data_IF_720971116579
#
_entry.id   IF_720971116579
#
_cell.length_a   1.000
_cell.length_b   1.000
_cell.length_c   1.000
_cell.angle_alpha   90.00
_cell.angle_beta   90.00
_cell.angle_gamma   90.00
#
_symmetry.space_group_name_H-M   'P 1'
#
loop_
_entity.id
_entity.type
_entity.pdbx_description
1 polymer ?
#
# COMPACT_ATOMS: atom_id res chain seq x y z
N UNK A 1 -15.57 -83.07 -0.08
CA UNK A 1 -15.86 -81.64 -0.43
C UNK A 1 -16.43 -81.21 0.86
N UNK A 2 -15.44 -80.35 1.19
CA UNK A 2 -15.61 -79.60 2.88
C UNK A 2 -16.28 -78.35 2.84
N UNK A 3 -18.09 -78.39 3.01
CA UNK A 3 -18.66 -77.11 3.05
C UNK A 3 -18.32 -76.41 4.26
N UNK A 4 -18.06 -75.41 4.63
CA UNK A 4 -17.86 -74.28 5.46
C UNK A 4 -19.15 -73.39 5.22
N UNK A 5 -20.29 -74.03 6.71
CA UNK A 5 -21.52 -73.49 6.62
C UNK A 5 -21.67 -72.23 7.00
N UNK A 6 -20.85 -71.67 7.74
CA UNK A 6 -21.00 -70.03 8.53
C UNK A 6 -19.31 -69.81 8.89
N UNK A 7 -19.35 -68.52 8.77
CA UNK A 7 -18.12 -67.69 9.17
C UNK A 7 -18.26 -66.64 9.36
N UNK A 8 -18.08 -66.66 10.74
CA UNK A 8 -18.30 -65.13 11.45
C UNK A 8 -17.03 -64.26 11.73
N UNK A 9 -16.42 -63.09 11.60
CA UNK A 9 -15.33 -62.54 12.39
C UNK A 9 -15.18 -62.06 13.93
N UNK A 10 -14.26 -62.85 14.65
CA UNK A 10 -14.65 -62.77 15.65
C UNK A 10 -13.78 -61.68 16.71
N UNK A 11 -14.20 -60.55 16.58
CA UNK A 11 -13.42 -59.39 17.73
C UNK A 11 -12.41 -59.87 18.56
N UNK A 12 -11.47 -59.53 19.03
CA UNK A 12 -10.79 -59.74 20.44
C UNK A 12 -10.76 -58.53 20.68
N UNK A 13 -11.39 -57.87 21.68
CA UNK A 13 -10.67 -56.93 22.43
C UNK A 13 -9.83 -57.12 24.08
N UNK A 14 -8.67 -56.46 24.02
CA UNK A 14 -7.70 -56.30 24.53
C UNK A 14 -8.17 -55.23 25.94
N UNK A 15 -8.34 -55.52 27.02
CA UNK A 15 -8.65 -54.73 27.76
C UNK A 15 -7.66 -54.62 28.42
N UNK A 16 -6.76 -53.19 28.61
CA UNK A 16 -5.71 -53.43 29.84
C UNK A 16 -6.23 -52.52 31.24
N UNK A 17 -5.56 -52.44 32.12
CA UNK A 17 -6.66 -52.22 33.91
C UNK A 17 -5.16 -50.70 33.48
N UNK A 18 -5.55 -49.75 34.33
CA UNK A 18 -5.19 -48.86 34.66
C UNK A 18 -3.94 -48.47 35.05
N UNK A 19 -3.20 -49.58 35.80
CA UNK A 19 -1.94 -49.72 36.84
C UNK A 19 -1.19 -50.26 36.04
N UNK A 20 -1.21 -51.16 34.55
CA UNK A 20 -0.55 -51.73 33.60
C UNK A 20 0.63 -51.36 33.02
N UNK A 21 1.71 -52.03 32.44
CA UNK A 21 2.88 -51.46 32.33
C UNK A 21 2.41 -51.45 30.31
N UNK A 22 1.33 -51.45 29.90
CA UNK A 22 0.74 -51.26 28.61
C UNK A 22 0.19 -49.69 28.48
N UNK A 23 -0.39 -49.93 30.16
CA UNK A 23 -1.08 -48.64 29.95
C UNK A 23 -0.37 -47.01 30.53
N UNK A 24 0.77 -47.90 30.86
CA UNK A 24 1.77 -46.52 30.99
C UNK A 24 2.89 -46.54 29.90
N UNK A 25 3.10 -47.56 28.82
CA UNK A 25 3.85 -47.24 28.05
C UNK A 25 2.84 -46.49 26.71
N UNK A 26 1.17 -46.86 26.77
CA UNK A 26 0.66 -45.79 26.06
C UNK A 26 0.01 -44.24 26.43
N UNK A 27 0.65 -44.16 27.60
CA UNK A 27 0.52 -42.88 28.32
C UNK A 27 1.60 -41.79 27.95
N UNK A 28 2.93 -42.67 27.38
CA UNK A 28 4.26 -41.99 27.29
C UNK A 28 4.48 -41.95 26.31
N UNK A 29 3.81 -42.88 25.08
CA UNK A 29 3.98 -42.54 23.48
C UNK A 29 2.34 -41.24 23.50
N UNK A 30 1.77 -41.04 24.30
CA UNK A 30 0.65 -40.35 23.64
C UNK A 30 1.56 -39.02 24.61
N UNK A 31 1.85 -38.65 25.48
CA UNK A 31 3.08 -37.22 25.59
C UNK A 31 3.74 -37.44 24.64
N UNK A 32 4.47 -38.05 24.06
CA UNK A 32 5.64 -38.02 23.13
C UNK A 32 4.60 -37.54 22.04
N UNK A 33 3.52 -37.87 21.35
CA UNK A 33 2.69 -37.56 20.57
C UNK A 33 2.34 -36.07 20.44
N UNK A 34 2.32 -35.87 21.47
CA UNK A 34 1.91 -33.68 22.02
C UNK A 34 2.80 -33.20 22.16
N UNK A 35 4.16 -33.73 22.35
CA UNK A 35 4.75 -32.80 22.78
C UNK A 35 6.53 -32.65 22.14
N UNK A 36 6.24 -33.70 21.63
CA UNK A 36 6.96 -33.43 20.17
C UNK A 36 6.83 -32.37 18.97
N UNK A 37 5.78 -32.33 18.54
CA UNK A 37 5.12 -31.29 17.25
C UNK A 37 4.91 -30.36 17.87
N UNK A 38 4.83 -29.86 19.43
CA UNK A 38 4.48 -28.56 20.09
C UNK A 38 6.05 -27.97 20.16
N UNK A 39 7.29 -28.59 20.00
CA UNK A 39 8.64 -28.43 20.62
C UNK A 39 9.25 -28.04 19.00
N UNK A 40 8.54 -28.84 17.75
CA UNK A 40 9.40 -28.61 16.93
C UNK A 40 8.24 -26.70 16.36
N UNK A 41 7.41 -26.80 16.80
CA UNK A 41 6.80 -25.46 15.93
C UNK A 41 7.07 -24.59 16.81
N UNK A 42 7.65 -24.57 18.16
CA UNK A 42 7.81 -23.55 19.08
C UNK A 42 9.31 -23.13 18.45
N UNK A 43 10.48 -24.38 18.37
CA UNK A 43 11.37 -23.87 17.50
C UNK A 43 11.54 -23.51 16.30
N UNK A 44 10.63 -23.76 15.65
CA UNK A 44 10.45 -23.33 13.89
C UNK A 44 9.95 -21.89 14.34
N UNK A 45 9.83 -21.18 14.94
CA UNK A 45 9.24 -19.85 14.93
C UNK A 45 7.50 -20.17 14.29
N UNK A 46 6.99 -20.82 13.50
CA UNK A 46 5.75 -20.77 12.74
C UNK A 46 4.59 -20.84 14.01
N UNK A 47 4.81 -21.02 15.05
CA UNK A 47 3.72 -19.92 15.65
C UNK A 47 3.04 -18.96 15.86
N UNK A 48 4.31 -18.27 16.00
CA UNK A 48 3.97 -16.78 16.06
C UNK A 48 4.83 -16.04 14.97
N UNK A 49 4.38 -15.69 13.71
CA UNK A 49 4.82 -15.27 12.64
C UNK A 49 4.26 -13.58 13.33
N UNK A 50 5.23 -12.69 13.69
CA UNK A 50 5.04 -11.57 14.02
C UNK A 50 4.49 -10.45 12.49
N UNK A 51 3.61 -10.17 12.16
CA UNK A 51 3.06 -9.36 10.89
C UNK A 51 3.92 -7.82 11.64
N UNK A 52 4.89 -7.52 10.92
CA UNK A 52 4.22 -5.90 11.20
C UNK A 52 3.83 -4.74 10.00
N UNK A 53 2.88 -4.13 10.14
CA UNK A 53 2.88 -3.46 9.50
C UNK A 53 3.41 -1.54 9.62
N UNK A 54 3.89 -1.31 8.86
CA UNK A 54 4.25 -0.22 8.86
C UNK A 54 3.99 0.63 8.05
N UNK A 55 3.42 2.14 8.37
CA UNK A 55 2.32 2.56 7.50
C UNK A 55 3.12 4.20 7.72
N UNK A 56 3.75 4.68 6.57
CA UNK A 56 4.55 6.28 6.92
C UNK A 56 3.65 6.86 6.12
N UNK A 57 3.80 8.39 6.69
CA UNK A 57 3.36 9.82 5.67
C UNK A 57 4.91 9.78 4.98
N UNK A 58 4.38 10.18 3.82
CA UNK A 58 5.43 10.57 2.64
C UNK A 58 5.36 12.47 2.95
N UNK A 59 6.74 12.42 2.69
CA UNK A 59 7.20 13.95 2.48
C UNK A 59 6.47 14.44 0.77
N UNK A 60 5.66 15.11 0.96
CA UNK A 60 4.94 15.71 -0.33
C UNK A 60 5.44 17.19 -0.70
N UNK A 61 5.80 17.72 -1.70
CA UNK A 61 6.73 18.99 -2.11
C UNK A 61 5.85 19.43 -3.30
N UNK A 62 5.57 20.60 -3.88
CA UNK A 62 5.09 20.98 -4.98
C UNK A 62 6.29 21.16 -5.96
N UNK A 63 5.90 20.31 -6.86
CA UNK A 63 7.76 20.41 -7.94
C UNK A 63 7.30 21.40 -8.51
N UNK A 64 6.63 22.55 -8.44
CA UNK A 64 6.68 23.69 -9.41
C UNK A 64 6.41 23.81 -10.78
N UNK A 65 5.87 22.36 -11.44
CA UNK A 65 5.30 21.69 -12.43
C UNK A 65 4.24 22.17 -12.61
N UNK A 66 3.03 23.19 -13.68
CA UNK A 66 2.00 23.46 -13.82
C UNK A 66 1.73 23.75 -15.05
N UNK A 67 0.80 23.37 -15.74
CA UNK A 67 0.32 22.86 -16.72
C UNK A 67 -1.39 23.57 -16.86
N UNK A 68 -1.75 24.57 -17.39
CA UNK A 68 -2.68 25.39 -17.56
C UNK A 68 -3.35 25.62 -18.87
N UNK A 69 -4.58 25.71 -18.44
CA UNK A 69 -5.57 25.52 -20.14
C UNK A 69 -6.71 26.29 -19.44
N UNK A 70 -7.14 27.20 -19.95
CA UNK A 70 -8.27 28.54 -20.28
C UNK A 70 -9.28 28.15 -21.09
N UNK A 71 -10.07 27.47 -21.37
CA UNK A 71 -11.11 27.29 -22.59
C UNK A 71 -11.96 28.44 -22.76
N UNK A 72 -11.81 29.32 -23.88
CA UNK A 72 -12.64 30.64 -24.02
C UNK A 72 -13.50 30.41 -25.45
N UNK A 73 -14.48 31.41 -25.25
CA UNK A 73 -15.57 30.96 -26.17
C UNK A 73 -14.95 31.53 -28.09
N UNK A 74 -13.87 32.67 -27.92
CA UNK A 74 -13.42 32.79 -28.84
C UNK A 74 -12.57 32.61 -29.96
N UNK A 75 -12.88 32.84 -31.07
CA UNK A 75 -12.28 32.07 -32.39
C UNK A 75 -10.86 31.75 -32.36
N UNK A 76 -10.03 32.38 -31.63
CA UNK A 76 -8.60 32.59 -31.09
C UNK A 76 -8.18 31.12 -31.09
N UNK A 77 -9.13 30.20 -29.80
CA UNK A 77 -9.34 29.68 -29.44
C UNK A 77 -8.41 29.60 -27.56
N UNK A 78 -8.25 28.24 -27.46
CA UNK A 78 -7.81 28.14 -25.99
C UNK A 78 -6.58 28.57 -25.77
N UNK A 79 -6.45 29.62 -24.59
CA UNK A 79 -5.19 29.97 -23.62
C UNK A 79 -4.43 29.21 -22.94
N UNK A 80 -3.14 28.82 -23.35
CA UNK A 80 -2.69 27.81 -22.24
C UNK A 80 -1.54 28.45 -21.79
N UNK A 81 -0.77 27.64 -20.95
CA UNK A 81 0.82 28.20 -20.15
C UNK A 81 1.14 26.80 -19.16
N UNK A 82 1.93 27.00 -19.38
CA UNK A 82 3.35 25.17 -18.33
C UNK A 82 4.23 26.03 -18.45
N UNK A 83 4.73 25.50 -17.39
CA UNK A 83 6.13 25.35 -16.34
C UNK A 83 7.41 25.17 -17.26
N UNK A 84 6.44 23.87 -18.60
CA UNK A 84 7.49 22.93 -18.32
C UNK A 84 8.07 23.63 -19.87
N UNK A 85 9.40 24.17 -20.09
CA UNK A 85 9.60 24.52 -20.94
C UNK A 85 9.56 23.93 -22.28
N UNK A 86 9.96 22.59 -22.40
CA UNK A 86 9.62 21.69 -23.61
C UNK A 86 8.40 21.36 -24.01
N UNK A 87 7.62 21.36 -23.28
CA UNK A 87 6.00 22.15 -23.86
C UNK A 87 5.62 23.36 -24.30
N UNK A 88 6.40 24.46 -23.54
CA UNK A 88 6.18 25.67 -24.18
C UNK A 88 6.61 25.66 -25.66
N UNK A 89 7.41 25.18 -25.91
CA UNK A 89 8.35 24.83 -27.54
C UNK A 89 7.76 24.68 -28.59
N UNK A 90 6.46 23.35 -28.08
CA UNK A 90 5.54 22.80 -28.50
C UNK A 90 4.35 23.38 -29.28
N UNK A 91 4.20 24.23 -28.00
CA UNK A 91 2.45 25.05 -28.48
C UNK A 91 2.82 26.35 -29.12
N UNK A 92 1.94 26.45 -29.92
CA UNK A 92 1.86 27.87 -30.86
C UNK A 92 2.20 29.04 -29.81
N UNK A 93 2.79 30.06 -30.34
CA UNK A 93 3.13 31.51 -29.55
C UNK A 93 2.32 32.14 -28.98
N UNK A 94 1.71 31.85 -29.91
CA UNK A 94 -0.48 32.89 -30.05
C UNK A 94 -1.45 32.80 -29.12
N UNK A 95 -1.09 31.68 -28.62
CA UNK A 95 -2.10 30.68 -27.39
C UNK A 95 -1.28 31.12 -25.76
N UNK A 96 0.32 31.00 -25.88
CA UNK A 96 0.67 31.18 -25.07
C UNK A 96 0.75 32.38 -24.18
N UNK A 97 0.16 32.48 -23.23
CA UNK A 97 0.20 33.45 -22.46
C UNK A 97 0.90 33.39 -20.77
N UNK A 98 1.32 34.10 -20.14
CA UNK A 98 2.33 33.79 -18.94
C UNK A 98 1.29 34.56 -18.08
N UNK A 99 0.96 33.62 -16.67
CA UNK A 99 0.13 33.99 -15.58
C UNK A 99 0.88 34.69 -14.87
N UNK A 100 0.79 35.29 -13.49
CA UNK A 100 1.25 35.83 -12.46
C UNK A 100 0.94 34.17 -11.26
N UNK A 101 1.78 33.88 -10.58
CA UNK A 101 1.91 32.68 -9.82
C UNK A 101 2.14 33.06 -8.48
N UNK A 102 1.76 32.88 -7.47
CA UNK A 102 1.97 32.61 -5.95
C UNK A 102 1.50 30.90 -5.34
N UNK A 103 2.77 30.46 -4.79
CA UNK A 103 2.23 29.42 -4.58
C UNK A 103 3.03 29.45 -2.95
N UNK A 104 1.82 29.01 -1.62
CA UNK A 104 2.54 28.94 -0.59
C UNK A 104 2.28 27.46 0.15
N UNK A 105 3.37 27.04 0.67
CA UNK A 105 2.84 25.85 1.30
C UNK A 105 3.12 25.82 3.26
N UNK A 106 2.13 25.40 3.75
CA UNK A 106 1.75 25.75 5.48
C UNK A 106 2.09 24.23 5.99
N UNK A 107 2.72 24.20 7.20
CA UNK A 107 2.91 23.60 7.89
C UNK A 107 1.94 23.57 8.99
N UNK A 108 1.03 23.45 9.22
CA UNK A 108 -0.31 23.68 10.38
C UNK A 108 0.06 23.53 11.94
N UNK A 109 1.02 22.01 11.77
CA UNK A 109 0.38 21.69 13.36
C UNK A 109 1.89 21.43 13.81
N UNK A 110 2.84 22.30 12.93
CA UNK A 110 4.41 22.59 13.12
C UNK A 110 5.33 21.18 13.41
N UNK A 111 4.94 20.37 12.72
CA UNK A 111 5.79 18.79 12.69
C UNK A 111 6.50 18.95 11.76
N UNK A 112 7.03 19.33 11.00
CA UNK A 112 8.12 19.73 9.84
C UNK A 112 7.65 19.51 8.93
N UNK A 113 6.27 18.92 8.49
CA UNK A 113 5.59 18.51 7.07
C UNK A 113 4.38 19.48 6.55
N UNK A 114 4.49 19.41 5.29
CA UNK A 114 4.07 20.57 5.01
C UNK A 114 2.17 19.71 4.56
N UNK A 115 1.42 20.43 5.61
CA UNK A 115 -0.10 19.83 5.19
C UNK A 115 -0.45 20.31 4.31
N UNK A 116 -1.09 21.96 3.62
CA UNK A 116 -1.44 23.07 2.98
C UNK A 116 -0.93 23.15 2.27
N UNK A 117 -1.51 23.25 0.92
CA UNK A 117 -1.12 23.75 -0.25
C UNK A 117 -1.64 25.22 -0.57
N UNK A 118 -1.84 25.81 -0.87
CA UNK A 118 -2.61 27.15 -2.06
C UNK A 118 -1.46 27.64 -3.18
N UNK A 119 -2.19 27.88 -3.98
CA UNK A 119 -1.94 28.45 -5.09
C UNK A 119 -2.94 29.57 -5.15
N UNK A 120 -2.46 30.79 -5.75
CA UNK A 120 -3.21 31.78 -6.70
C UNK A 120 -2.73 32.21 -7.94
N UNK A 121 -3.35 32.30 -8.66
CA UNK A 121 -3.21 32.42 -10.42
C UNK A 121 -3.85 33.64 -10.31
N UNK A 122 -2.94 34.07 -11.21
CA UNK A 122 -3.87 35.54 -12.08
C UNK A 122 -3.38 35.43 -13.57
N UNK A 123 -4.23 35.27 -14.34
CA UNK A 123 -4.09 35.48 -15.63
C UNK A 123 -4.67 36.33 -16.39
N UNK A 124 -3.86 37.27 -17.40
CA UNK A 124 -4.26 38.35 -18.15
C UNK A 124 -5.13 37.95 -19.26
N UNK A 125 -6.20 38.68 -19.15
CA UNK A 125 -7.06 38.57 -19.91
C UNK A 125 -7.40 39.76 -20.98
N UNK A 126 -7.43 39.49 -22.15
CA UNK A 126 -8.44 41.03 -22.90
C UNK A 126 -9.87 41.46 -22.65
N UNK A 127 -10.36 42.22 -23.11
CA UNK A 127 -11.93 42.62 -22.37
C UNK A 127 -12.67 41.74 -23.66
N UNK A 128 -11.97 41.02 -24.65
CA UNK A 128 -13.51 40.39 -25.92
C UNK A 128 -13.18 38.84 -25.23
N UNK A 129 -12.08 38.60 -24.19
CA UNK A 129 -11.83 36.80 -24.40
C UNK A 129 -13.07 36.45 -23.12
N UNK A 130 -13.76 35.58 -23.36
CA UNK A 130 -14.84 35.31 -21.85
C UNK A 130 -14.53 33.68 -22.01
N UNK A 131 -14.19 33.46 -20.29
CA UNK A 131 -13.78 32.19 -20.05
C UNK A 131 -14.73 31.53 -19.84
N UNK A 132 -15.00 30.40 -20.44
CA UNK A 132 -15.72 29.15 -19.86
C UNK A 132 -15.24 28.20 -19.04
N UNK A 133 -14.33 27.63 -19.23
CA UNK A 133 -13.69 26.96 -18.59
C UNK A 133 -12.15 27.01 -17.82
N UNK A 134 -11.77 26.24 -16.95
CA UNK A 134 -10.33 25.85 -16.28
C UNK A 134 -10.04 24.62 -16.30
N UNK A 135 -8.79 24.35 -16.95
CA UNK A 135 -7.93 22.71 -16.40
C UNK A 135 -6.81 23.08 -16.16
N UNK A 136 -6.17 22.70 -15.07
CA UNK A 136 -4.75 22.72 -14.44
C UNK A 136 -4.79 21.33 -14.05
N UNK A 137 -3.05 20.78 -14.37
CA UNK A 137 -2.42 19.73 -14.21
C UNK A 137 -1.26 20.38 -13.24
N UNK A 138 -1.82 19.61 -11.68
CA UNK A 138 -0.46 19.98 -10.80
C UNK A 138 0.35 19.03 -10.72
N UNK A 139 1.85 18.96 -10.41
CA UNK A 139 2.97 18.01 -10.43
C UNK A 139 3.68 18.07 -8.83
N UNK A 140 3.53 17.21 -8.35
CA UNK A 140 4.06 16.78 -6.78
C UNK A 140 4.85 15.85 -6.91
N UNK A 141 6.01 16.41 -6.48
CA UNK A 141 7.37 15.34 -5.55
C UNK A 141 6.80 14.38 -4.91
N UNK A 142 7.10 13.10 -4.70
CA UNK A 142 6.60 11.98 -3.50
C UNK A 142 7.88 11.32 -2.70
N UNK A 143 8.12 11.64 -1.87
CA UNK A 143 9.78 11.42 -1.41
C UNK A 143 9.22 10.63 -0.11
N UNK A 144 9.82 9.06 0.32
CA UNK A 144 9.59 8.27 1.13
C UNK A 144 10.53 7.72 1.73
N UNK A 145 10.60 7.83 3.49
CA UNK A 145 11.99 7.48 3.86
C UNK A 145 12.55 6.38 3.87
N UNK A 146 13.85 5.96 3.46
CA UNK A 146 13.97 4.38 3.06
C UNK A 146 14.06 4.19 4.72
N UNK A 147 13.51 3.10 4.94
CA UNK A 147 13.35 2.30 6.19
C UNK A 147 14.17 1.42 5.99
N UNK A 148 14.97 0.72 6.50
CA UNK A 148 15.81 -0.35 6.64
C UNK A 148 15.32 -1.36 7.34
N UNK A 149 14.54 -2.17 6.68
CA UNK A 149 13.74 -3.38 7.46
C UNK A 149 14.84 -4.39 7.40
N UNK A 150 15.30 -4.15 8.78
CA UNK A 150 16.03 -5.42 9.58
C UNK A 150 14.93 -6.66 10.01
N UNK A 151 14.83 -7.14 9.13
CA UNK A 151 14.21 -8.71 10.21
C UNK A 151 15.47 -8.82 10.95
N UNK A 152 15.00 -9.21 11.96
CA UNK A 152 15.65 -10.03 13.55
C UNK A 152 16.18 -11.39 12.71
N UNK A 153 17.20 -11.57 11.97
CA UNK A 153 17.96 -13.16 11.76
C UNK A 153 17.77 -13.35 13.08
N UNK A 154 16.78 -14.37 13.16
CA UNK A 154 16.86 -15.51 14.12
C UNK A 154 17.82 -16.72 14.20
#
# INVERSE_FOLDING_TARGET
>A
MLCSLFSQPTRIVHKSTFYSKATAFHIICFILNVTLPLIIIYKSDGLWKKEEVFTEQPEISFAYNLILMLDTDDPIGNIVWTSLPQLNLAIDPKIIRAPIIENYEMDVNMDGKKDLFKLYLLMPLNESENVVGVKAIFVFDYKIKKIDFKMDAI
#
